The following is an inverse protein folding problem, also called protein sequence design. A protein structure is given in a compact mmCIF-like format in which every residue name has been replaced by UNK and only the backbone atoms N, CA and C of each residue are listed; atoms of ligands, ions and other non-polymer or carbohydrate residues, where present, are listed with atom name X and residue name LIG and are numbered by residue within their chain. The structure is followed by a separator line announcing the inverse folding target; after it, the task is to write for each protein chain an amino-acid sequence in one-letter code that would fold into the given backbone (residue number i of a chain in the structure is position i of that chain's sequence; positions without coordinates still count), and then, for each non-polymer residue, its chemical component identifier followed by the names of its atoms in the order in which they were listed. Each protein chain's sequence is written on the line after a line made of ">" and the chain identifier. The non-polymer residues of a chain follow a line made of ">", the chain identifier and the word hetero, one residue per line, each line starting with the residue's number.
data_IF_535733980088
#
_entry.id   IF_535733980088
#
_cell.length_a   1.000
_cell.length_b   1.000
_cell.length_c   1.000
_cell.angle_alpha   90.00
_cell.angle_beta   90.00
_cell.angle_gamma   90.00
#
_symmetry.space_group_name_H-M   'P 1'
#
loop_
_entity.id
_entity.type
_entity.pdbx_description
1 polymer ?
#
# COMPACT_ATOMS: atom_id res chain seq x y z
N UNK A 1 -32.66 -5.98 -12.06
CA UNK A 1 -31.20 -5.71 -12.24
C UNK A 1 -30.75 -4.29 -11.45
N UNK A 2 -31.50 -3.57 -11.67
CA UNK A 2 -31.47 -2.16 -10.24
C UNK A 2 -31.30 -2.37 -9.03
N UNK A 3 -31.64 -3.29 -8.46
CA UNK A 3 -31.86 -3.50 -6.82
C UNK A 3 -30.48 -4.37 -6.58
N UNK A 4 -29.85 -5.12 -7.27
CA UNK A 4 -28.73 -6.08 -7.79
C UNK A 4 -27.44 -5.16 -7.41
N UNK A 5 -28.08 -4.39 -8.67
CA UNK A 5 -26.58 -3.30 -9.13
C UNK A 5 -25.90 -2.20 -7.08
N UNK A 6 -27.67 -1.78 -6.66
CA UNK A 6 -27.38 -1.28 -5.75
C UNK A 6 -27.04 -1.61 -4.76
N UNK A 7 -27.41 -3.05 -4.50
CA UNK A 7 -26.48 -3.80 -2.97
C UNK A 7 -25.28 -4.29 -3.39
N UNK A 8 -24.96 -4.67 -4.71
CA UNK A 8 -23.81 -4.73 -5.18
C UNK A 8 -22.74 -3.26 -4.58
N UNK A 9 -22.82 -2.20 -4.79
CA UNK A 9 -22.26 -1.11 -4.67
C UNK A 9 -22.08 -0.23 -3.35
N UNK A 10 -22.97 -1.04 -2.52
CA UNK A 10 -23.68 -0.37 -0.84
C UNK A 10 -22.76 -1.39 0.27
N UNK A 11 -22.87 -2.96 -0.64
CA UNK A 11 -21.54 -3.82 0.03
C UNK A 11 -20.46 -3.07 -0.26
N UNK A 12 -19.96 -3.29 -1.20
CA UNK A 12 -18.31 -2.59 -1.78
C UNK A 12 -18.18 -1.34 -1.50
N UNK A 13 -18.86 -0.58 -0.82
CA UNK A 13 -18.66 1.08 -0.34
C UNK A 13 -18.45 0.52 1.33
N UNK A 14 -19.51 0.00 2.08
CA UNK A 14 -19.26 -0.58 3.24
C UNK A 14 -17.81 -1.81 3.91
N UNK A 15 -17.25 -2.30 2.71
CA UNK A 15 -16.28 -3.14 2.63
C UNK A 15 -14.87 -1.99 2.59
N UNK A 16 -14.96 -1.48 1.84
CA UNK A 16 -13.93 -0.43 1.33
C UNK A 16 -13.88 0.61 2.72
N UNK A 17 -14.68 1.19 3.47
CA UNK A 17 -14.89 1.87 4.47
C UNK A 17 -14.32 1.15 5.81
N UNK A 18 -14.64 0.11 6.01
CA UNK A 18 -14.35 -0.98 7.28
C UNK A 18 -12.73 -1.37 6.73
N UNK A 19 -11.96 -1.66 5.34
CA UNK A 19 -10.85 -1.68 4.90
C UNK A 19 -10.10 -0.56 5.16
N UNK A 20 -10.38 0.39 5.03
CA UNK A 20 -9.45 2.18 5.35
C UNK A 20 -9.30 2.55 6.44
N UNK A 21 -10.48 1.98 7.28
CA UNK A 21 -10.63 2.19 8.73
C UNK A 21 -9.88 0.82 9.74
N UNK A 22 -9.35 -0.09 9.35
CA UNK A 22 -8.57 -1.41 9.67
C UNK A 22 -7.19 -0.91 9.80
N UNK A 23 -6.48 -0.59 8.84
CA UNK A 23 -5.56 0.21 8.66
C UNK A 23 -4.91 1.22 9.80
N UNK A 24 -6.31 1.93 9.94
CA UNK A 24 -5.96 3.34 10.58
C UNK A 24 -4.58 3.57 11.64
N UNK A 25 -4.52 2.79 12.18
CA UNK A 25 -3.74 2.20 13.65
C UNK A 25 -2.24 2.57 13.45
N UNK A 26 -1.72 2.15 11.59
CA UNK A 26 -0.87 2.45 11.19
C UNK A 26 -1.01 3.74 10.14
N UNK A 27 -1.85 2.98 8.81
CA UNK A 27 -1.50 4.88 8.35
C UNK A 27 -3.35 4.84 7.92
N UNK A 28 -3.29 6.36 7.55
CA UNK A 28 -4.72 6.69 7.10
C UNK A 28 -4.93 7.70 6.46
N UNK A 29 -5.73 8.28 5.47
CA UNK A 29 -6.06 9.79 4.76
C UNK A 29 -6.88 10.54 5.15
N UNK A 30 -6.92 11.80 4.49
CA UNK A 30 -8.18 12.90 4.74
C UNK A 30 -8.28 13.56 3.44
N UNK A 31 -9.16 13.36 2.67
CA UNK A 31 -10.08 12.78 3.28
C UNK A 31 -9.88 11.16 3.59
N UNK A 32 -11.30 10.22 3.49
CA UNK A 32 -10.81 8.85 3.81
C UNK A 32 -10.90 8.33 2.87
N UNK A 33 -11.38 8.89 2.16
CA UNK A 33 -11.72 7.87 0.45
C UNK A 33 -11.02 9.17 -0.58
N UNK A 34 -10.03 8.34 -0.85
CA UNK A 34 -8.81 9.15 -1.99
C UNK A 34 -10.19 9.52 -3.61
N UNK A 35 -9.74 10.62 -3.57
CA UNK A 35 -11.06 11.06 -4.46
C UNK A 35 -9.25 11.56 -5.82
N UNK A 36 -10.00 11.25 -6.86
CA UNK A 36 -8.83 11.16 -8.47
C UNK A 36 -9.00 12.93 -8.35
N UNK A 37 -7.67 13.60 -8.94
CA UNK A 37 -8.01 15.15 -8.93
C UNK A 37 -7.97 15.96 -8.16
N UNK A 38 -8.03 15.47 -7.01
CA UNK A 38 -7.99 16.10 -5.64
C UNK A 38 -6.57 15.54 -4.91
N UNK A 39 -6.29 16.65 -3.71
CA UNK A 39 -5.03 16.16 -3.00
C UNK A 39 -5.76 15.38 -1.84
N UNK A 40 -4.84 14.63 -1.43
CA UNK A 40 -4.89 14.01 0.12
C UNK A 40 -3.47 14.13 0.64
N UNK A 41 -4.29 14.19 2.01
CA UNK A 41 -3.42 14.13 3.18
C UNK A 41 -3.43 12.61 3.83
N UNK A 42 -1.91 12.39 3.74
CA UNK A 42 -1.70 10.87 4.28
C UNK A 42 -0.91 11.29 5.53
N UNK A 43 -1.80 10.35 6.78
CA UNK A 43 -1.40 10.59 7.70
C UNK A 43 -0.44 8.93 8.32
N UNK A 44 0.53 8.87 8.98
CA UNK A 44 1.00 7.59 9.59
C UNK A 44 2.25 7.73 10.67
N UNK A 45 1.56 6.60 11.40
CA UNK A 45 2.06 6.39 12.51
C UNK A 45 3.44 5.37 12.69
N UNK A 46 4.69 6.04 12.92
CA UNK A 46 5.93 5.26 12.78
C UNK A 46 5.87 4.62 14.32
N UNK A 47 5.26 5.00 15.29
CA UNK A 47 5.20 4.10 16.69
C UNK A 47 5.20 2.74 16.49
N UNK A 48 4.37 2.34 15.49
CA UNK A 48 3.44 1.12 15.26
C UNK A 48 3.97 0.28 14.55
N UNK A 49 5.20 0.83 13.42
CA UNK A 49 6.05 0.05 12.87
C UNK A 49 7.07 -0.20 12.76
N UNK A 50 8.30 -0.62 12.02
CA UNK A 50 9.61 -0.78 11.61
C UNK A 50 10.21 1.12 11.58
N UNK A 51 9.68 1.23 11.82
CA UNK A 51 9.90 3.08 11.35
C UNK A 51 10.12 3.55 13.08
N UNK A 52 9.76 3.13 14.07
CA UNK A 52 9.60 3.57 15.49
C UNK A 52 11.09 3.84 15.95
N UNK A 53 10.86 4.75 16.46
CA UNK A 53 12.12 6.09 17.01
C UNK A 53 12.97 6.38 16.04
N UNK A 54 12.51 6.62 14.41
CA UNK A 54 13.46 6.67 13.57
C UNK A 54 13.32 8.96 13.94
N UNK A 55 14.84 8.95 13.40
CA UNK A 55 14.46 10.57 13.60
C UNK A 55 13.69 11.07 12.28
N UNK A 56 13.27 10.85 11.24
CA UNK A 56 12.60 11.00 10.10
C UNK A 56 12.27 10.20 9.67
N UNK A 57 10.71 9.82 8.52
CA UNK A 57 10.10 9.25 7.93
C UNK A 57 9.72 10.05 6.72
N UNK A 58 9.79 9.59 5.42
CA UNK A 58 9.64 9.75 3.82
C UNK A 58 8.84 9.32 3.55
N UNK A 59 7.70 10.11 2.71
CA UNK A 59 6.69 8.88 2.11
C UNK A 59 7.62 8.95 0.56
N UNK A 60 7.38 7.48 0.13
CA UNK A 60 7.67 7.53 -1.44
C UNK A 60 5.95 6.94 -2.16
N UNK A 61 5.46 7.79 -2.81
CA UNK A 61 4.39 7.92 -3.07
C UNK A 61 4.26 7.22 -4.85
N UNK A 62 3.87 6.16 -5.93
CA UNK A 62 3.06 6.29 -6.78
C UNK A 62 1.57 6.21 -6.62
N UNK A 63 1.01 5.52 -8.44
CA UNK A 63 -0.54 5.51 -8.13
C UNK A 63 -0.35 3.72 -9.41
N UNK A 64 -1.39 3.65 -9.62
CA UNK A 64 -1.85 3.24 -10.97
C UNK A 64 -0.78 1.55 -10.92
N UNK A 65 -0.49 1.02 -9.39
CA UNK A 65 0.19 -0.01 -8.95
C UNK A 65 1.47 0.34 -9.83
N UNK A 66 2.24 1.54 -9.39
CA UNK A 66 3.63 2.29 -9.51
C UNK A 66 3.79 2.14 -10.91
N UNK A 67 2.87 1.88 -11.93
CA UNK A 67 2.48 2.22 -12.81
C UNK A 67 2.20 3.35 -13.75
N UNK A 68 2.14 4.11 -13.11
CA UNK A 68 1.26 5.26 -13.47
C UNK A 68 2.40 6.26 -14.28
N UNK A 69 1.80 6.87 -15.49
CA UNK A 69 2.99 7.41 -16.26
C UNK A 69 3.54 8.81 -15.90
N UNK A 70 2.96 9.75 -15.19
CA UNK A 70 3.96 10.47 -14.39
C UNK A 70 5.50 9.99 -13.56
N UNK A 71 5.57 8.20 -13.38
CA UNK A 71 6.30 7.80 -12.69
C UNK A 71 5.83 8.07 -10.82
N UNK A 72 7.13 7.92 -10.16
CA UNK A 72 6.48 7.92 -8.54
C UNK A 72 6.65 9.55 -8.31
N UNK A 73 6.05 9.76 -7.12
CA UNK A 73 6.28 11.15 -6.54
C UNK A 73 7.59 11.52 -6.08
N UNK A 74 8.16 12.52 -6.61
CA UNK A 74 9.41 12.64 -5.16
C UNK A 74 9.37 11.92 -4.00
N UNK A 75 10.20 12.32 -3.23
CA UNK A 75 10.43 11.60 -1.88
C UNK A 75 9.76 12.84 -1.02
N UNK A 76 9.01 12.99 -0.02
CA UNK A 76 8.61 13.55 0.48
C UNK A 76 8.25 13.54 2.09
N UNK A 77 9.08 14.37 2.49
CA UNK A 77 9.66 13.98 4.17
C UNK A 77 8.24 14.33 4.55
N UNK A 78 7.92 14.08 5.34
CA UNK A 78 7.03 13.64 6.75
C UNK A 78 6.66 14.63 7.65
N UNK A 79 5.86 15.85 8.06
CA UNK A 79 6.14 16.61 8.98
C UNK A 79 4.93 16.20 10.42
N UNK A 80 5.50 16.60 11.44
CA UNK A 80 4.54 16.39 12.60
C UNK A 80 2.85 16.54 12.22
N UNK A 81 1.90 15.73 12.63
CA UNK A 81 0.62 16.33 12.71
C UNK A 81 0.28 17.67 13.39
N UNK A 82 -0.54 18.28 13.41
CA UNK A 82 -0.99 19.22 14.10
C UNK A 82 -2.02 19.25 15.06
N UNK A 83 -2.63 18.01 15.52
CA UNK A 83 -3.46 17.25 16.22
C UNK A 83 -3.31 17.05 17.93
N UNK A 84 -1.55 17.01 17.73
CA UNK A 84 -0.93 16.81 19.22
C UNK A 84 -0.64 15.21 19.29
N UNK A 85 -0.95 14.34 17.78
CA UNK A 85 -1.24 13.10 18.21
C UNK A 85 0.64 12.61 17.80
N UNK A 86 0.87 10.84 17.80
CA UNK A 86 2.00 10.67 17.17
C UNK A 86 2.36 10.43 15.92
N UNK A 87 1.56 10.91 15.05
CA UNK A 87 1.43 10.92 13.88
C UNK A 87 2.23 11.62 12.94
N UNK A 88 2.81 11.33 11.69
CA UNK A 88 3.39 12.27 10.93
C UNK A 88 2.62 12.47 9.42
N UNK A 89 2.49 12.96 8.91
CA UNK A 89 1.74 13.75 7.36
C UNK A 89 2.69 14.30 6.22
N UNK A 90 2.16 13.77 5.36
CA UNK A 90 2.44 14.82 3.93
C UNK A 90 0.92 14.58 2.89
N UNK A 91 1.16 15.95 1.87
CA UNK A 91 0.01 15.85 1.23
C UNK A 91 0.39 15.92 -0.55
N UNK A 92 -0.43 14.89 -1.10
CA UNK A 92 0.12 14.67 -2.57
C UNK A 92 -1.08 14.95 -3.41
N UNK A 93 -1.02 15.56 -4.65
CA UNK A 93 -2.01 15.74 -5.71
C UNK A 93 -2.33 14.28 -6.27
N UNK A 94 -3.37 13.73 -6.29
CA UNK A 94 -3.77 12.40 -7.11
C UNK A 94 -4.39 13.23 -8.66
N UNK A 95 -3.61 12.13 -9.32
CA UNK A 95 -3.79 12.23 -10.94
C UNK A 95 -5.47 12.03 -10.96
N UNK A 96 -5.88 12.68 -12.41
CA UNK A 96 -7.26 12.39 -12.91
C UNK A 96 -7.48 11.00 -13.08
N UNK A 97 -6.74 10.14 -13.39
CA UNK A 97 -6.87 8.98 -13.97
C UNK A 97 -5.83 8.43 -12.96
N UNK A 98 -5.78 8.49 -12.03
CA UNK A 98 -5.51 7.51 -10.82
C UNK A 98 -6.96 6.60 -10.44
N UNK A 99 -6.68 5.15 -10.74
CA UNK A 99 -7.55 4.39 -9.67
C UNK A 99 -6.70 3.72 -8.60
N UNK A 100 -5.77 3.68 -8.12
CA UNK A 100 -4.89 3.30 -6.87
C UNK A 100 -3.62 4.20 -6.92
N UNK A 101 -3.29 4.38 -5.24
CA UNK A 101 -2.74 5.11 -5.23
C UNK A 101 -1.47 4.07 -3.98
N UNK A 102 -0.15 4.27 -4.49
CA UNK A 102 0.52 3.06 -3.90
C UNK A 102 1.53 3.94 -3.29
N UNK A 103 2.16 3.62 -2.47
CA UNK A 103 3.30 4.25 -1.22
C UNK A 103 3.67 3.25 -0.65
N UNK A 104 5.26 3.47 -0.27
CA UNK A 104 5.67 2.94 1.19
C UNK A 104 6.78 4.32 1.91
N UNK A 105 7.02 3.92 3.26
CA UNK A 105 7.60 5.01 4.15
C UNK A 105 9.17 4.51 3.97
N UNK A 106 10.54 5.32 3.99
CA UNK A 106 11.32 5.20 4.11
C UNK A 106 11.48 6.02 5.75
N UNK A 107 13.29 5.56 6.06
CA UNK A 107 14.06 6.31 7.52
C UNK A 107 14.60 7.89 6.52
N UNK A 108 15.10 8.05 5.18
CA UNK A 108 15.87 8.31 4.53
C UNK A 108 14.91 9.12 3.53
N UNK A 109 15.74 9.91 2.81
CA UNK A 109 15.31 10.35 1.71
C UNK A 109 15.45 9.55 0.39
N UNK A 110 16.98 8.76 0.63
CA UNK A 110 17.39 8.48 -0.63
C UNK A 110 17.59 6.54 0.38
N UNK A 111 16.93 6.30 1.11
CA UNK A 111 16.99 4.94 1.26
C UNK A 111 16.92 4.52 2.78
N UNK A 112 17.37 3.49 3.29
CA UNK A 112 17.67 3.12 4.40
C UNK A 112 16.52 2.02 4.86
N UNK A 113 16.02 1.71 5.73
CA UNK A 113 14.90 1.20 6.81
C UNK A 113 13.65 1.57 5.85
N UNK A 114 12.61 0.52 5.17
CA UNK A 114 11.75 0.94 4.62
C UNK A 114 10.52 0.06 5.47
N UNK A 115 9.14 0.82 5.60
CA UNK A 115 8.13 -0.07 5.16
C UNK A 115 7.26 -0.30 4.30
N UNK A 116 7.32 -1.26 3.97
CA UNK A 116 6.68 -1.85 3.08
C UNK A 116 5.85 -2.93 3.28
N UNK A 117 5.23 -2.95 4.41
CA UNK A 117 4.18 -3.46 4.94
C UNK A 117 4.47 -5.39 4.37
N UNK A 118 5.48 -5.02 5.05
CA UNK A 118 5.78 -6.95 4.42
C UNK A 118 6.14 -7.41 3.13
N UNK A 119 6.46 -5.96 2.32
CA UNK A 119 6.69 -6.30 0.94
C UNK A 119 5.30 -6.38 0.49
N UNK A 120 3.97 -6.32 0.78
CA UNK A 120 3.15 -5.77 0.03
C UNK A 120 2.50 -4.52 -0.06
N UNK A 121 2.96 -3.40 0.57
CA UNK A 121 3.21 -2.15 -0.17
C UNK A 121 1.93 -1.71 0.69
N UNK A 122 1.47 -0.36 0.83
CA UNK A 122 0.37 0.11 0.67
C UNK A 122 -0.10 0.55 -0.42
N UNK A 123 -1.58 0.22 -0.40
CA UNK A 123 -2.30 0.13 -1.76
C UNK A 123 -3.79 0.52 -1.61
N UNK A 124 -3.84 2.17 -1.45
CA UNK A 124 -5.25 2.65 -1.21
C UNK A 124 -5.67 2.71 -2.71
N UNK A 125 -7.51 2.24 -2.73
CA UNK A 125 -7.83 2.78 -3.89
C UNK A 125 -8.24 4.27 -4.03
N UNK A 126 -8.68 4.83 -5.14
CA UNK A 126 -8.60 6.18 -5.63
C UNK A 126 -10.38 5.99 -6.49
N UNK A 127 -11.54 6.97 -5.91
CA UNK A 127 -12.66 6.59 -6.07
C UNK A 127 -12.53 8.19 -7.73
N UNK A 128 -13.07 7.67 -8.68
CA UNK A 128 -13.65 9.11 -9.25
C UNK A 128 -12.36 9.00 -10.71
N UNK A 129 -11.81 8.22 -10.79
CA UNK A 129 -10.59 8.13 -11.65
C UNK A 129 -11.17 7.51 -12.94
N UNK A 130 -10.14 8.20 -13.86
CA UNK A 130 -11.13 8.09 -15.17
C UNK A 130 -10.22 6.72 -16.09
N UNK A 131 -9.33 6.06 -15.49
CA UNK A 131 -8.87 4.84 -15.88
C UNK A 131 -9.48 4.06 -15.13
N UNK A 132 -9.70 3.04 -15.81
CA UNK A 132 -9.94 1.74 -15.37
C UNK A 132 -9.23 0.69 -14.68
N UNK A 133 -9.12 0.34 -13.58
CA UNK A 133 -8.37 -0.98 -13.04
C UNK A 133 -8.52 -1.93 -14.02
N UNK A 134 -6.74 -2.29 -14.39
CA UNK A 134 -6.97 -3.47 -15.05
C UNK A 134 -7.05 -4.77 -14.31
N UNK A 135 -7.70 -5.73 -14.91
CA UNK A 135 -8.53 -7.39 -14.33
C UNK A 135 -7.31 -8.03 -14.03
N UNK A 136 -7.53 -8.37 -12.82
CA UNK A 136 -6.38 -9.53 -12.05
C UNK A 136 -6.03 -10.29 -12.42
N UNK A 137 -6.12 -11.26 -13.09
CA UNK A 137 -5.70 -12.69 -13.57
C UNK A 137 -5.09 -13.91 -12.66
N UNK A 138 -5.31 -14.16 -11.79
CA UNK A 138 -4.86 -14.83 -10.39
C UNK A 138 -4.77 -16.07 -11.07
N UNK A 139 -3.40 -16.71 -11.37
CA UNK A 139 -3.53 -18.21 -11.28
C UNK A 139 -3.02 -19.23 -10.51
N UNK A 140 -3.53 -20.22 -10.01
CA UNK A 140 -3.03 -20.87 -8.88
C UNK A 140 -2.09 -21.60 -9.12
N UNK A 141 -0.86 -21.56 -8.35
CA UNK A 141 0.53 -22.18 -8.64
C UNK A 141 0.58 -22.82 -7.68
N UNK A 142 0.42 -24.27 -7.59
CA UNK A 142 0.83 -25.19 -6.88
C UNK A 142 2.32 -25.87 -6.96
N UNK A 143 3.22 -25.72 -6.37
CA UNK A 143 4.47 -26.37 -5.74
C UNK A 143 4.29 -27.79 -5.34
N UNK A 144 4.21 -28.75 -5.81
CA UNK A 144 4.38 -30.07 -4.62
C UNK A 144 6.14 -29.95 -4.30
N UNK A 145 6.48 -30.36 -2.92
CA UNK A 145 7.56 -30.22 -2.29
C UNK A 145 8.45 -31.70 -2.56
N UNK A 146 8.50 -32.65 -3.37
CA UNK A 146 8.92 -33.61 -3.36
C UNK A 146 9.73 -33.93 -2.19
N UNK A 147 10.52 -34.91 -1.70
CA UNK A 147 11.65 -34.72 -0.30
C UNK A 147 12.55 -35.08 -1.40
N UNK A 148 13.38 -34.44 -0.98
CA UNK A 148 15.15 -34.89 -1.58
C UNK A 148 15.82 -35.91 -0.83
N UNK A 149 15.83 -37.50 -2.05
CA UNK A 149 16.56 -38.71 -1.55
C UNK A 149 17.73 -38.43 -0.92
N UNK A 150 18.28 -38.61 0.20
CA UNK A 150 19.74 -38.67 0.75
C UNK A 150 20.66 -39.68 -0.23
N UNK A 151 21.37 -38.70 -0.58
CA UNK A 151 22.20 -40.35 -1.20
C UNK A 151 23.31 -40.90 -0.79
N UNK A 152 23.16 -42.21 -0.44
CA UNK A 152 24.12 -43.10 0.60
C UNK A 152 25.43 -43.81 -0.49
N UNK A 153 26.23 -42.86 0.10
CA UNK A 153 27.13 -43.57 -0.61
C UNK A 153 28.02 -44.61 0.03
N UNK A 154 28.28 -45.98 -0.06
CA UNK A 154 28.81 -47.32 -0.02
C UNK A 154 30.28 -47.25 -0.39
N UNK A 155 30.81 -47.17 0.17
CA UNK A 155 32.26 -47.45 0.24
C UNK A 155 32.61 -48.62 0.34
N UNK A 156 32.83 -49.41 -0.57
CA UNK A 156 32.94 -51.29 0.01
C UNK A 156 34.69 -51.32 0.76
N UNK A 157 35.07 -52.03 1.34
CA UNK A 157 35.88 -52.40 2.09
C UNK A 157 36.91 -53.00 0.89
N UNK A 158 38.17 -52.65 1.13
CA UNK A 158 39.32 -53.11 0.69
C UNK A 158 39.41 -54.81 0.56
#
# INVERSE_FOLDING_TARGET
>A
MEKTARLKAETKERTLKKFLLSQKDVVYTEPLEIQAGRSVTVFYRPSNTVLNGKPEVWFRGSFNRWTHRLGPLPPQKMEAADDGSSHVKTSAKVPLDAYMMDFVFSEKEDGGVFDNRYGLDYHLPVVGGIAKEPPLHIVHIAVEMAPIAKVTVRLKPV
#
